data_IF_008701087201
#
_entry.id   IF_008701087201
#
_cell.length_a   1.000
_cell.length_b   1.000
_cell.length_c   1.000
_cell.angle_alpha   90.00
_cell.angle_beta   90.00
_cell.angle_gamma   90.00
#
_symmetry.space_group_name_H-M   'P 1'
#
loop_
_entity.id
_entity.type
_entity.pdbx_description
1 polymer ?
#
# COMPACT_ATOMS: atom_id res chain seq x y z
N UNK A 1 10.98 11.83 0.90
CA UNK A 1 10.39 10.59 1.58
C UNK A 1 9.13 10.23 0.56
N UNK A 2 9.31 9.05 -0.60
CA UNK A 2 8.63 8.89 -1.46
C UNK A 2 7.29 8.42 -1.31
N UNK A 3 6.47 9.29 -2.01
CA UNK A 3 5.34 9.23 -2.11
C UNK A 3 4.87 7.13 -2.60
N UNK A 4 5.94 6.94 -3.54
CA UNK A 4 6.44 5.44 -3.92
C UNK A 4 6.28 4.62 -2.93
N UNK A 5 7.47 5.03 -1.94
CA UNK A 5 7.74 3.79 -0.91
C UNK A 5 6.59 3.71 0.17
N UNK A 6 5.95 4.76 0.33
CA UNK A 6 4.93 4.64 1.04
C UNK A 6 3.30 3.30 0.47
N UNK A 7 3.52 3.95 -0.70
CA UNK A 7 2.69 2.70 -1.92
C UNK A 7 3.34 1.15 -1.77
N UNK A 8 4.42 0.69 -1.87
CA UNK A 8 5.32 0.03 -1.65
C UNK A 8 5.20 -0.46 -0.65
N UNK A 9 5.63 -0.02 0.87
CA UNK A 9 4.98 -0.99 2.17
C UNK A 9 3.78 -1.15 2.60
N UNK A 10 2.49 -0.52 1.64
CA UNK A 10 1.26 -0.75 2.02
C UNK A 10 0.97 -2.10 1.02
N UNK A 11 1.57 -1.99 -0.11
CA UNK A 11 1.25 -2.91 -0.98
C UNK A 11 2.16 -4.63 -0.13
N UNK A 12 3.06 -4.36 0.10
CA UNK A 12 3.77 -5.73 0.88
C UNK A 12 2.78 -6.07 2.06
N UNK A 13 2.40 -4.98 2.39
CA UNK A 13 1.59 -5.39 3.62
C UNK A 13 -0.49 -6.40 2.93
N UNK A 14 -0.55 -5.28 2.22
CA UNK A 14 -1.57 -6.57 1.72
C UNK A 14 -1.52 -7.78 0.63
N UNK A 15 -0.14 -7.79 0.29
CA UNK A 15 -0.01 -8.88 -1.12
C UNK A 15 0.78 -10.03 -0.46
N UNK A 16 1.93 -9.20 0.73
CA UNK A 16 2.54 -10.55 1.21
C UNK A 16 2.18 -10.78 2.77
N UNK A 17 1.63 -9.90 3.26
CA UNK A 17 1.23 -10.11 4.95
C UNK A 17 1.89 -9.23 5.74
N UNK A 18 2.72 -8.16 5.03
CA UNK A 18 3.86 -7.60 6.13
C UNK A 18 3.03 -6.83 7.26
N UNK A 19 3.65 -6.80 8.80
CA UNK A 19 2.83 -6.81 10.16
C UNK A 19 2.55 -5.64 9.78
N UNK A 20 0.93 -4.93 10.32
CA UNK A 20 1.23 -3.55 10.57
C UNK A 20 1.92 -2.72 11.32
N UNK A 21 2.57 -3.60 12.51
CA UNK A 21 3.57 -2.64 13.39
C UNK A 21 5.02 -2.27 12.41
N UNK A 22 5.53 -3.51 11.56
CA UNK A 22 6.32 -2.99 10.58
C UNK A 22 6.58 -1.89 9.96
N UNK A 23 5.24 -2.14 9.05
CA UNK A 23 5.00 -0.72 8.17
C UNK A 23 4.63 0.56 8.64
N UNK A 24 4.53 0.75 10.03
CA UNK A 24 4.13 1.83 11.18
C UNK A 24 5.36 2.46 11.11
N UNK A 25 6.09 1.64 11.67
CA UNK A 25 7.58 1.89 11.65
C UNK A 25 8.20 2.71 10.79
N UNK A 26 8.30 1.91 9.87
CA UNK A 26 8.57 2.54 8.42
C UNK A 26 8.32 3.46 7.71
N UNK A 27 6.64 3.62 7.74
CA UNK A 27 5.80 5.06 7.59
C UNK A 27 6.04 6.32 8.57
N UNK A 28 6.80 5.87 9.49
CA UNK A 28 6.64 6.92 10.83
C UNK A 28 4.97 7.57 10.87
N UNK A 29 4.07 6.37 11.16
CA UNK A 29 2.59 6.10 11.05
C UNK A 29 2.23 5.89 12.20
N UNK A 30 1.36 6.19 13.01
CA UNK A 30 0.49 5.26 13.56
C UNK A 30 0.06 4.05 12.88
N UNK A 31 -0.36 2.87 13.88
CA UNK A 31 -0.52 1.44 13.29
C UNK A 31 -2.42 1.83 12.92
N UNK A 32 -2.67 3.00 13.08
CA UNK A 32 -4.17 2.92 13.10
C UNK A 32 -4.11 3.54 11.81
N UNK A 33 -3.52 4.37 11.53
CA UNK A 33 -3.58 5.07 10.43
C UNK A 33 -2.98 4.11 9.02
N UNK A 34 -1.91 3.36 9.14
CA UNK A 34 -1.94 2.19 8.35
C UNK A 34 -3.06 0.88 8.02
N UNK A 35 -3.57 0.94 9.04
CA UNK A 35 -4.86 0.36 9.29
C UNK A 35 -5.53 0.65 8.02
N UNK A 36 -5.86 1.95 8.16
CA UNK A 36 -6.75 3.30 7.31
C UNK A 36 -6.12 2.65 6.30
N UNK A 37 -4.96 2.65 5.68
CA UNK A 37 -4.60 3.08 4.31
C UNK A 37 -4.92 1.65 3.79
N UNK A 38 -4.43 0.24 4.78
CA UNK A 38 -4.59 -0.60 3.92
C UNK A 38 -6.13 -1.10 3.85
N UNK A 39 -7.14 -1.01 4.70
CA UNK A 39 -8.68 -0.87 4.30
C UNK A 39 -9.09 0.10 3.48
N UNK A 40 -8.15 1.12 2.43
CA UNK A 40 -8.53 1.85 1.79
C UNK A 40 -8.28 1.25 0.39
N UNK A 41 -6.81 0.78 0.68
CA UNK A 41 -6.53 -0.32 -0.45
C UNK A 41 -6.94 -1.35 -0.54
N UNK A 42 -7.34 -1.96 0.31
CA UNK A 42 -8.38 -3.11 0.23
C UNK A 42 -9.31 -2.80 -0.59
N UNK A 43 -10.61 -2.13 -0.04
CA UNK A 43 -11.99 -1.44 -0.57
C UNK A 43 -11.61 -1.34 -2.23
N UNK A 44 -10.21 -0.76 -2.67
CA UNK A 44 -9.66 0.26 -3.97
C UNK A 44 -9.85 -0.92 -5.10
N UNK A 45 -9.28 -2.26 -4.89
CA UNK A 45 -9.42 -3.68 -5.18
C UNK A 45 -7.56 -3.31 -5.97
N UNK A 46 -6.78 -5.13 -5.27
CA UNK A 46 -5.45 -5.31 -6.00
C UNK A 46 -5.16 -4.50 -6.96
N UNK A 47 -6.04 -5.04 -8.35
CA UNK A 47 -5.98 -4.56 -9.45
C UNK A 47 -5.86 -3.34 -10.06
N UNK A 48 -6.46 -2.50 -9.27
CA UNK A 48 -6.40 -1.29 -10.08
C UNK A 48 -5.47 -0.30 -9.65
N UNK A 49 -4.64 -1.07 -8.44
CA UNK A 49 -2.95 -0.23 -8.27
C UNK A 49 -1.93 -1.41 -9.08
N UNK A 50 -2.38 -2.44 -9.33
CA UNK A 50 -1.50 -2.52 -10.09
C UNK A 50 -1.35 -2.08 -11.70
N UNK A 51 -2.62 -1.81 -11.85
CA UNK A 51 -2.81 -1.23 -13.76
C UNK A 51 -2.11 0.10 -13.19
N UNK A 52 -1.78 1.14 -12.37
CA UNK A 52 -1.69 2.30 -12.02
C UNK A 52 -0.08 2.76 -12.03
N UNK A 53 0.35 1.03 -11.39
CA UNK A 53 1.95 0.95 -11.10
C UNK A 53 2.92 0.64 -12.01
N UNK A 54 1.93 -0.49 -13.22
CA UNK A 54 2.81 -0.74 -14.25
C UNK A 54 2.29 0.45 -15.33
N UNK A 55 3.05 1.10 -15.91
CA UNK A 55 3.25 2.02 -16.93
C UNK A 55 2.54 0.91 -18.35
N UNK A 56 1.91 1.46 -18.52
CA UNK A 56 1.36 0.86 -19.84
C UNK A 56 0.23 -0.29 -20.34
N UNK A 57 -1.06 -0.49 -21.42
CA UNK A 57 -1.44 1.21 -21.98
C UNK A 57 -3.22 0.77 -21.56
N UNK A 58 -3.91 1.98 -22.27
CA UNK A 58 -5.32 1.74 -23.01
C UNK A 58 -5.00 1.04 -23.88
N UNK A 59 -6.23 -0.50 -23.92
CA UNK A 59 -6.55 -1.24 -25.03
C UNK A 59 -8.25 -0.25 -25.38
#
# INVERSE_FOLDING_TARGET
MHELERVKVIEAVVEHGLAIVLAAERLQLCEREVSRLVKRYEAAGSTRLLSARRGQPTT
#
